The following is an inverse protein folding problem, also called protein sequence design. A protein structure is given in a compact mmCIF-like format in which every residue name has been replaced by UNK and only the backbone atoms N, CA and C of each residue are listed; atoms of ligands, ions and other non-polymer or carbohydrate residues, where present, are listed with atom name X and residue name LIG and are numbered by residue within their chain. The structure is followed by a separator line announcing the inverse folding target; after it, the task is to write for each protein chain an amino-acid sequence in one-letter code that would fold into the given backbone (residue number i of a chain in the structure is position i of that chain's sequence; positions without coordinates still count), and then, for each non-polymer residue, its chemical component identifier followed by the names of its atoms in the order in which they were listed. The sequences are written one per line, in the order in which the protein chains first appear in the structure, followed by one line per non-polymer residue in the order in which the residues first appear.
data_IF_202616331258
#
_entry.id   IF_202616331258
#
_cell.length_a   1.000
_cell.length_b   1.000
_cell.length_c   1.000
_cell.angle_alpha   90.00
_cell.angle_beta   90.00
_cell.angle_gamma   90.00
#
_symmetry.space_group_name_H-M   'P 1'
#
loop_
_entity.id
_entity.type
_entity.pdbx_description
1 polymer ?
#
# COMPACT_ATOMS: atom_id res chain seq x y z
N UNK A 1 -12.58 -13.27 -0.35
CA UNK A 1 -11.96 -13.87 -1.25
C UNK A 1 -10.66 -14.26 -1.02
N UNK A 2 -10.22 -15.31 -1.78
CA UNK A 2 -8.27 -16.03 -1.44
C UNK A 2 -7.46 -16.24 -2.17
N UNK A 3 -6.72 -15.31 -2.64
CA UNK A 3 -6.08 -15.48 -3.82
C UNK A 3 -4.44 -16.09 -3.38
N UNK A 4 -4.22 -17.14 -4.31
CA UNK A 4 -2.62 -17.83 -4.31
C UNK A 4 -1.65 -17.23 -5.34
N UNK A 5 -0.40 -16.81 -4.86
CA UNK A 5 0.19 -16.13 -5.77
C UNK A 5 1.78 -17.55 -5.51
N UNK A 6 2.18 -17.49 -6.75
CA UNK A 6 3.26 -18.23 -7.20
C UNK A 6 4.38 -17.86 -8.10
N UNK A 7 5.37 -17.77 -8.12
CA UNK A 7 6.65 -17.72 -9.63
C UNK A 7 6.45 -19.00 -10.30
N UNK A 8 6.14 -19.93 -10.20
CA UNK A 8 6.28 -21.25 -10.73
C UNK A 8 4.77 -21.99 -9.97
N UNK A 9 4.13 -23.23 -10.72
CA UNK A 9 3.18 -23.87 -10.80
C UNK A 9 3.59 -24.67 -9.47
N UNK A 10 4.99 -25.13 -9.12
CA UNK A 10 5.35 -25.83 -8.08
C UNK A 10 5.34 -25.19 -6.87
N UNK A 11 5.42 -23.67 -6.72
CA UNK A 11 5.46 -22.68 -5.82
C UNK A 11 4.19 -22.62 -5.18
N UNK A 12 2.81 -23.09 -6.08
CA UNK A 12 1.59 -23.14 -5.58
C UNK A 12 1.14 -23.96 -4.20
N UNK A 13 0.06 -23.07 -3.69
CA UNK A 13 -0.11 -24.22 -2.31
C UNK A 13 -0.41 -25.78 -2.56
N UNK A 14 -0.12 -27.02 -1.93
CA UNK A 14 -0.36 -28.17 -1.74
C UNK A 14 -2.28 -28.50 -1.57
N UNK A 15 -3.21 -29.31 -2.10
CA UNK A 15 -4.48 -29.53 -1.98
C UNK A 15 -4.88 -29.39 -0.57
N UNK A 16 -3.58 -29.67 0.45
CA UNK A 16 -3.88 -29.66 1.86
C UNK A 16 -4.03 -28.11 2.25
N UNK A 17 -3.30 -27.24 1.86
CA UNK A 17 -3.57 -25.98 2.19
C UNK A 17 -4.59 -25.20 1.50
N UNK A 18 -4.56 -25.88 0.16
CA UNK A 18 -6.42 -25.26 -0.48
C UNK A 18 -7.51 -25.72 0.44
N UNK A 19 -7.36 -26.76 1.10
CA UNK A 19 -8.60 -27.25 1.43
C UNK A 19 -8.81 -26.37 3.32
N UNK A 20 -7.53 -26.60 3.56
CA UNK A 20 -7.36 -25.65 4.71
C UNK A 20 -7.66 -24.01 4.74
N UNK A 21 -7.49 -23.28 3.56
CA UNK A 21 -7.98 -21.86 3.39
C UNK A 21 -8.87 -22.52 3.53
N UNK A 22 -9.46 -22.95 2.46
CA UNK A 22 -11.09 -23.47 2.16
C UNK A 22 -11.59 -23.39 3.32
N UNK A 23 -11.71 -23.77 4.44
CA UNK A 23 -12.44 -24.18 5.95
C UNK A 23 -12.14 -22.95 6.62
N UNK A 24 -11.27 -21.72 6.35
CA UNK A 24 -11.10 -20.52 6.94
C UNK A 24 -12.29 -19.82 6.54
N UNK A 25 -11.67 -19.85 4.66
CA UNK A 25 -12.88 -18.69 4.52
C UNK A 25 -14.64 -18.68 4.42
N UNK A 26 -14.52 -20.37 4.74
CA UNK A 26 -16.08 -20.91 5.28
C UNK A 26 -16.11 -20.10 6.47
N UNK A 27 -16.14 -20.13 7.42
CA UNK A 27 -15.92 -19.48 9.03
C UNK A 27 -15.98 -18.13 9.04
N UNK A 28 -14.98 -17.23 7.89
CA UNK A 28 -15.15 -15.94 8.13
C UNK A 28 -16.45 -15.95 7.77
N UNK A 29 -16.72 -15.97 6.52
CA UNK A 29 -18.36 -15.93 5.96
C UNK A 29 -19.07 -16.02 6.89
N UNK A 30 -19.00 -17.33 7.56
CA UNK A 30 -20.29 -17.49 8.76
C UNK A 30 -20.18 -15.87 9.75
N UNK A 31 -18.90 -15.80 10.27
CA UNK A 31 -19.10 -14.86 11.43
C UNK A 31 -19.10 -13.63 10.34
N UNK A 32 -18.70 -13.02 9.31
CA UNK A 32 -19.25 -12.10 8.71
C UNK A 32 -20.80 -11.74 8.64
N UNK A 33 -21.37 -12.98 8.32
CA UNK A 33 -22.96 -12.56 8.13
C UNK A 33 -23.67 -12.98 9.90
N UNK A 34 -23.10 -13.06 10.59
CA UNK A 34 -23.49 -13.27 12.23
C UNK A 34 -23.07 -11.78 12.93
N UNK A 35 -22.03 -11.05 12.36
CA UNK A 35 -21.42 -9.96 12.23
C UNK A 35 -22.78 -8.67 12.60
N UNK A 36 -22.58 -8.04 13.57
CA UNK A 36 -23.63 -6.65 13.76
C UNK A 36 -22.52 -5.68 12.44
N UNK A 37 -23.72 -4.75 11.96
CA UNK A 37 -23.17 -3.52 11.11
C UNK A 37 -22.64 -2.70 12.43
N UNK A 38 -21.25 -1.89 12.12
CA UNK A 38 -20.75 -0.99 13.20
C UNK A 38 -20.95 0.31 12.70
N UNK A 39 -21.54 1.15 13.87
CA UNK A 39 -21.87 2.65 13.23
C UNK A 39 -20.81 3.67 13.32
N UNK A 40 -20.77 4.49 12.55
CA UNK A 40 -19.48 5.60 11.92
C UNK A 40 -18.24 5.26 12.94
N UNK A 41 -17.60 5.21 12.82
CA UNK A 41 -16.45 5.45 13.90
C UNK A 41 -15.35 6.19 13.37
N UNK A 42 -14.66 7.33 14.33
CA UNK A 42 -13.60 7.94 14.21
C UNK A 42 -12.77 7.57 15.49
N UNK A 43 -12.03 7.56 15.50
CA UNK A 43 -11.20 6.80 16.75
C UNK A 43 -9.73 6.14 16.23
N UNK A 44 -8.86 5.83 17.15
CA UNK A 44 -7.41 4.56 16.76
C UNK A 44 -8.05 3.20 16.64
N UNK A 45 -7.06 3.07 15.24
CA UNK A 45 -7.02 1.27 14.38
C UNK A 45 -5.42 0.59 14.40
N UNK A 46 -5.98 -0.37 14.56
CA UNK A 46 -4.75 -1.16 13.71
C UNK A 46 -5.11 -1.63 12.55
N UNK A 47 -4.48 -2.12 11.87
CA UNK A 47 -4.80 -2.01 10.48
C UNK A 47 -3.69 -3.62 10.33
N UNK A 48 -4.27 -4.74 10.28
CA UNK A 48 -3.10 -5.78 9.89
C UNK A 48 -2.83 -6.34 8.77
N UNK A 49 -1.82 -7.16 8.17
CA UNK A 49 -1.15 -7.04 7.09
C UNK A 49 -1.68 -6.94 5.78
N UNK A 50 -2.33 -7.75 5.42
CA UNK A 50 -3.39 -7.05 3.58
C UNK A 50 -4.43 -5.71 4.04
N UNK A 51 -5.05 -5.32 5.13
CA UNK A 51 -5.60 -4.39 5.61
C UNK A 51 -4.57 -3.04 5.05
N UNK A 52 -3.26 -3.11 5.91
CA UNK A 52 -2.35 -1.88 6.32
C UNK A 52 -1.74 -1.96 4.72
N UNK A 53 -1.51 -2.85 3.86
CA UNK A 53 -1.43 -2.87 2.38
C UNK A 53 -1.93 -1.99 1.74
N UNK A 54 -3.50 -2.60 1.82
CA UNK A 54 -4.95 -1.79 1.08
C UNK A 54 -4.34 -0.21 1.44
N UNK A 55 -4.28 -0.37 2.64
CA UNK A 55 -4.34 0.86 3.38
C UNK A 55 -3.38 2.13 2.83
N UNK A 56 -2.52 1.31 2.65
CA UNK A 56 -0.82 2.65 1.95
C UNK A 56 -1.12 2.12 0.72
N UNK A 57 -1.42 1.17 -0.29
CA UNK A 57 -1.49 1.31 -1.88
C UNK A 57 -2.47 2.40 -2.03
N UNK A 58 -3.78 2.84 -1.37
CA UNK A 58 -4.69 3.51 -2.12
C UNK A 58 -4.38 5.15 -1.55
N UNK A 59 -4.11 4.90 0.11
CA UNK A 59 -3.95 6.78 0.94
C UNK A 59 -2.71 6.89 -0.11
N UNK A 60 -1.70 6.28 -0.23
CA UNK A 60 -0.18 6.94 -0.09
C UNK A 60 0.33 6.73 -1.75
N UNK A 61 -0.13 5.20 -2.13
CA UNK A 61 0.71 4.76 -3.16
C UNK A 61 0.62 5.65 -4.87
N UNK A 62 -1.10 5.75 -4.81
CA UNK A 62 -1.25 6.35 -5.79
C UNK A 62 -0.84 7.55 -5.78
N UNK A 63 -0.76 8.58 -4.92
CA UNK A 63 -0.35 9.97 -4.66
C UNK A 63 1.31 10.41 -4.89
N UNK A 64 1.88 9.27 -5.18
CA UNK A 64 3.37 9.27 -5.39
C UNK A 64 3.37 8.59 -6.76
N UNK A 65 2.44 8.12 -7.56
CA UNK A 65 2.66 8.57 -9.15
C UNK A 65 2.82 9.61 -9.76
N UNK A 66 3.76 9.65 -10.49
CA UNK A 66 4.37 11.03 -10.65
C UNK A 66 3.61 11.64 -11.70
N UNK A 67 2.23 10.66 -13.03
CA UNK A 67 1.57 11.26 -13.68
C UNK A 67 0.52 12.03 -13.23
N UNK A 68 0.23 11.56 -12.10
CA UNK A 68 -1.05 12.43 -11.60
C UNK A 68 -0.56 13.76 -10.31
N UNK A 69 0.51 13.73 -11.10
CA UNK A 69 1.12 15.61 -11.07
C UNK A 69 1.07 16.50 -12.15
N UNK A 70 0.71 15.85 -13.59
CA UNK A 70 0.47 16.47 -14.29
C UNK A 70 -0.71 16.98 -14.52
N UNK A 71 -1.68 16.97 -14.44
CA UNK A 71 -3.30 17.43 -14.61
C UNK A 71 -3.58 17.76 -13.91
N UNK A 72 -4.30 19.09 -14.09
CA UNK A 72 -5.45 19.56 -13.02
C UNK A 72 -6.88 18.73 -12.37
N UNK A 73 -7.30 17.53 -13.51
CA UNK A 73 -7.87 16.67 -13.13
C UNK A 73 -7.45 15.79 -12.24
N UNK A 74 -6.78 15.20 -11.88
CA UNK A 74 -6.05 14.41 -10.78
C UNK A 74 -5.04 15.22 -9.81
N UNK A 75 -5.40 14.38 -8.63
CA UNK A 75 -5.30 14.87 -7.53
C UNK A 75 -3.38 15.38 -7.22
N UNK A 76 -2.90 16.44 -7.65
CA UNK A 76 -1.76 16.95 -7.25
C UNK A 76 -1.69 17.53 -5.61
N UNK A 77 -1.84 16.06 -5.09
CA UNK A 77 -2.11 16.55 -3.43
C UNK A 77 -0.28 16.39 -2.96
N UNK A 78 1.00 16.64 -3.44
CA UNK A 78 2.31 15.81 -2.93
C UNK A 78 2.85 16.81 -3.84
N UNK A 79 2.13 18.04 -5.01
CA UNK A 79 3.27 18.43 -6.34
C UNK A 79 4.32 20.05 -5.44
N UNK A 80 3.52 20.10 -4.11
CA UNK A 80 4.24 21.16 -3.37
C UNK A 80 5.02 20.79 -2.68
N UNK A 81 4.92 19.47 -2.09
CA UNK A 81 5.56 18.73 -0.69
C UNK A 81 6.82 18.21 -0.77
N UNK A 82 7.64 18.02 -2.10
CA UNK A 82 8.70 17.30 -2.18
C UNK A 82 9.50 18.45 -1.41
N UNK A 83 10.18 17.61 -0.72
CA UNK A 83 11.39 18.07 0.36
C UNK A 83 10.41 18.45 1.73
N UNK A 84 9.03 18.52 1.95
CA UNK A 84 8.82 18.56 2.92
C UNK A 84 8.20 17.21 3.82
N UNK A 85 7.94 17.39 5.30
CA UNK A 85 6.86 15.80 5.54
C UNK A 85 6.01 15.80 5.14
N UNK A 86 5.85 14.20 4.96
CA UNK A 86 3.72 14.22 4.65
C UNK A 86 3.44 12.86 5.31
N UNK A 87 5.17 12.36 5.98
CA UNK A 87 4.41 11.04 6.98
C UNK A 87 4.89 11.19 8.20
N UNK A 88 5.10 10.59 9.58
CA UNK A 88 5.43 10.72 10.92
C UNK A 88 7.18 10.61 10.19
N UNK A 89 8.12 10.74 10.97
CA UNK A 89 9.86 10.70 10.64
C UNK A 89 10.13 9.49 10.97
N UNK A 90 9.88 8.76 11.44
CA UNK A 90 10.09 6.98 12.11
C UNK A 90 9.25 6.05 10.48
N UNK A 91 8.74 6.77 9.46
CA UNK A 91 8.54 6.14 8.46
C UNK A 91 9.03 6.61 6.93
N UNK A 92 9.33 5.49 6.24
CA UNK A 92 9.66 5.38 5.51
C UNK A 92 9.31 4.62 3.87
N UNK A 93 8.92 5.09 2.63
CA UNK A 93 8.70 4.99 1.64
C UNK A 93 9.47 4.23 0.41
N UNK A 94 9.62 3.15 0.12
CA UNK A 94 10.10 2.72 -1.69
C UNK A 94 9.19 2.18 -2.33
N UNK A 95 10.32 2.24 -3.41
CA UNK A 95 9.47 1.11 -4.55
C UNK A 95 10.74 0.00 -5.03
N UNK A 96 10.26 -1.04 -4.95
CA UNK A 96 11.57 -1.97 -5.35
C UNK A 96 11.14 -3.01 -6.29
N UNK A 97 10.84 -2.88 -7.48
CA UNK A 97 10.74 -3.83 -8.80
C UNK A 97 11.82 -4.89 -8.24
N UNK A 98 13.11 -4.69 -8.05
CA UNK A 98 14.39 -5.98 -8.01
C UNK A 98 13.80 -6.56 -6.75
N UNK A 99 13.30 -6.69 -6.08
CA UNK A 99 13.10 -7.80 -5.21
C UNK A 99 11.89 -8.59 -5.26
N UNK A 100 12.13 -9.96 -5.49
CA UNK A 100 11.23 -11.27 -5.88
C UNK A 100 10.44 -12.09 -4.43
N UNK A 101 10.96 -11.00 -3.60
CA UNK A 101 10.15 -11.97 -2.39
C UNK A 101 10.41 -10.91 -1.09
N UNK A 102 9.14 -10.83 -0.30
CA UNK A 102 9.55 -10.09 0.94
C UNK A 102 9.24 -10.93 2.26
N UNK A 103 10.44 -11.60 2.65
CA UNK A 103 10.50 -12.72 3.65
C UNK A 103 10.22 -14.42 2.85
N UNK A 104 9.08 -14.59 3.19
CA UNK A 104 8.64 -15.97 2.47
C UNK A 104 7.24 -15.43 1.67
N UNK A 105 6.94 -13.64 1.42
CA UNK A 105 5.92 -14.10 0.62
C UNK A 105 6.46 -13.26 -0.65
N UNK A 106 6.27 -14.09 -1.73
CA UNK A 106 6.01 -14.10 -3.38
C UNK A 106 5.81 -12.48 -3.68
N UNK A 107 6.50 -12.11 -4.56
CA UNK A 107 5.90 -10.20 -4.65
C UNK A 107 5.48 -10.30 -6.42
N UNK A 108 4.54 -10.25 -6.50
CA UNK A 108 4.17 -9.87 -8.23
C UNK A 108 4.63 -8.57 -8.80
N UNK A 109 5.01 -7.41 -8.28
CA UNK A 109 5.56 -6.31 -8.54
C UNK A 109 6.71 -6.18 -9.04
N UNK A 110 7.70 -7.16 -9.10
CA UNK A 110 8.78 -7.28 -9.70
C UNK A 110 9.09 -7.50 -10.91
N UNK A 111 10.33 -6.57 -11.63
CA UNK A 111 10.84 -6.95 -13.10
C UNK A 111 11.94 -6.63 -13.37
N UNK A 112 12.31 -6.64 -14.35
CA UNK A 112 14.14 -6.39 -14.47
C UNK A 112 14.38 -5.50 -15.55
N UNK A 113 12.94 -5.13 -16.18
CA UNK A 113 12.79 -3.77 -16.74
C UNK A 113 11.58 -3.07 -17.15
N UNK A 114 11.44 -1.78 -17.20
CA UNK A 114 10.14 -1.53 -17.04
C UNK A 114 9.35 -1.76 -18.59
N UNK A 115 7.85 -1.38 -18.73
CA UNK A 115 7.26 -1.12 -19.88
C UNK A 115 7.70 -0.16 -21.28
N UNK A 116 8.83 0.70 -20.63
CA UNK A 116 9.64 1.31 -21.85
C UNK A 116 10.84 1.10 -21.67
N UNK A 117 11.37 0.25 -21.48
CA UNK A 117 12.87 -0.81 -21.83
C UNK A 117 13.91 0.36 -20.52
N UNK A 118 13.12 0.86 -19.42
CA UNK A 118 14.79 1.07 -18.45
C UNK A 118 14.46 0.39 -17.36
N UNK A 119 15.54 0.08 -17.11
CA UNK A 119 16.40 -1.33 -15.84
C UNK A 119 15.79 -1.20 -14.99
N UNK A 120 15.19 -1.83 -14.22
CA UNK A 120 14.59 -1.79 -12.71
C UNK A 120 15.41 -1.41 -11.59
N UNK A 121 15.19 -0.51 -10.76
CA UNK A 121 15.74 -0.19 -9.97
C UNK A 121 14.77 0.54 -8.68
N UNK A 122 15.54 0.54 -7.29
CA UNK A 122 15.38 1.22 -6.02
C UNK A 122 14.50 2.47 -6.10
N UNK A 123 13.38 2.97 -5.84
CA UNK A 123 13.44 4.42 -5.49
C UNK A 123 12.94 4.20 -3.66
N UNK A 124 13.77 5.56 -3.22
CA UNK A 124 13.15 6.07 -2.14
C UNK A 124 12.10 7.09 -2.22
N UNK A 125 11.17 6.79 -1.89
CA UNK A 125 10.07 8.09 -2.13
C UNK A 125 9.92 8.67 -1.24
N UNK A 126 10.08 8.44 -0.17
CA UNK A 126 9.87 9.08 1.36
C UNK A 126 11.00 8.40 2.20
N UNK A 127 11.44 9.14 2.79
CA UNK A 127 12.66 8.66 3.33
C UNK A 127 12.50 10.13 4.95
N UNK A 128 12.64 8.98 6.01
CA UNK A 128 12.09 9.67 7.62
C UNK A 128 11.24 10.23 7.57
N UNK A 129 9.71 10.57 6.72
CA UNK A 129 9.06 10.80 6.82
C UNK A 129 8.68 12.00 5.79
N UNK A 130 9.58 12.32 5.25
CA UNK A 130 10.47 13.47 3.70
C UNK A 130 10.16 12.92 2.68
N UNK A 131 9.00 13.88 1.57
CA UNK A 131 9.03 13.05 0.07
C UNK A 131 10.08 13.46 -0.64
N UNK A 132 10.47 12.62 -1.47
CA UNK A 132 11.80 13.19 -2.04
C UNK A 132 11.44 12.83 -3.52
N UNK A 133 10.97 12.12 -4.27
CA UNK A 133 10.19 12.25 -5.16
C UNK A 133 9.17 11.00 -5.75
N UNK A 134 8.65 11.34 -6.51
CA UNK A 134 7.72 10.20 -7.44
C UNK A 134 7.78 8.85 -8.39
N UNK A 135 6.93 7.84 -8.38
CA UNK A 135 7.65 7.08 -9.56
C UNK A 135 7.17 7.65 -11.09
N UNK A 136 8.14 7.11 -11.49
CA UNK A 136 8.43 7.73 -12.38
C UNK A 136 8.47 7.27 -14.02
N UNK A 137 7.65 7.18 -15.03
CA UNK A 137 8.04 6.98 -16.56
C UNK A 137 8.50 7.94 -17.20
N UNK A 138 8.94 7.77 -18.46
CA UNK A 138 9.62 9.14 -19.74
C UNK A 138 8.65 9.80 -19.61
N UNK A 139 7.60 10.07 -19.02
CA UNK A 139 6.84 11.03 -18.93
C UNK A 139 7.08 12.36 -17.75
N UNK A 140 7.69 13.35 -18.37
CA UNK A 140 8.09 14.37 -17.46
C UNK A 140 6.96 14.49 -16.39
N UNK A 141 7.04 15.29 -15.12
CA UNK A 141 6.47 16.19 -14.58
C UNK A 141 7.15 17.45 -14.22
N UNK A 142 7.01 18.39 -13.47
CA UNK A 142 7.65 19.54 -13.07
C UNK A 142 8.29 19.19 -11.99
N UNK A 143 9.53 19.81 -12.23
CA UNK A 143 11.28 19.09 -11.48
C UNK A 143 11.59 17.44 -11.99
N UNK A 144 10.66 16.83 -12.50
CA UNK A 144 11.23 15.73 -12.61
C UNK A 144 11.46 15.21 -14.28
N UNK A 145 12.37 15.41 -15.02
CA UNK A 145 12.51 15.56 -16.43
C UNK A 145 12.98 13.65 -16.39
N UNK A 146 12.39 13.31 -15.83
CA UNK A 146 13.43 11.25 -16.33
C UNK A 146 12.65 10.21 -15.54
N UNK A 147 12.56 8.94 -16.43
CA UNK A 147 12.05 8.15 -15.93
C UNK A 147 13.37 7.76 -14.72
N UNK A 148 12.16 7.50 -13.43
CA UNK A 148 13.32 6.23 -12.23
C UNK A 148 12.57 4.42 -12.43
N UNK A 149 12.57 4.40 -13.59
CA UNK A 149 11.91 2.34 -13.96
C UNK A 149 10.76 2.35 -13.74
N UNK A 150 9.64 3.09 -13.73
CA UNK A 150 8.40 3.13 -13.06
C UNK A 150 7.24 2.95 -14.00
N UNK A 151 7.61 2.72 -15.34
CA UNK A 151 6.82 2.75 -16.70
C UNK A 151 6.35 1.60 -16.72
N UNK A 152 5.02 1.29 -16.55
CA UNK A 152 4.36 0.43 -16.48
C UNK A 152 2.79 0.89 -17.02
N UNK A 153 2.51 -0.21 -18.06
CA UNK A 153 1.25 -0.10 -18.61
C UNK A 153 -0.04 -1.26 -18.36
N UNK A 154 -0.65 -0.81 -18.69
CA UNK A 154 -1.88 -1.78 -19.36
C UNK A 154 -1.70 -2.01 -20.74
N UNK A 155 -2.17 -3.54 -21.39
CA UNK A 155 -2.03 -3.81 -22.67
C UNK A 155 -2.83 -2.49 -23.67
N UNK A 156 -2.05 -2.22 -24.51
CA UNK A 156 -2.63 -1.05 -25.15
C UNK A 156 -2.83 0.46 -24.79
N UNK A 157 -2.10 0.44 -23.45
CA UNK A 157 -2.42 2.22 -23.09
C UNK A 157 -0.99 2.35 -23.03
N UNK A 158 -0.52 3.85 -23.14
CA UNK A 158 0.92 4.81 -22.77
C UNK A 158 1.43 3.97 -21.26
N UNK A 159 2.72 3.78 -21.28
CA UNK A 159 3.19 3.86 -19.93
C UNK A 159 3.33 5.36 -19.12
N UNK A 160 2.61 4.62 -17.75
CA UNK A 160 2.74 5.59 -16.77
C UNK A 160 3.41 5.33 -15.61
N UNK A 161 3.62 6.17 -14.87
CA UNK A 161 4.36 5.59 -13.56
C UNK A 161 3.57 5.08 -12.25
N UNK A 162 4.05 4.13 -12.26
CA UNK A 162 2.91 3.22 -11.38
C UNK A 162 3.89 2.09 -10.45
N UNK A 163 3.40 1.97 -9.21
CA UNK A 163 3.92 1.34 -7.78
C UNK A 163 4.41 -0.20 -8.68
N UNK A 164 5.75 -0.87 -8.40
CA UNK A 164 5.82 -1.97 -8.38
C UNK A 164 5.62 -2.53 -7.11
N UNK A 165 6.95 -2.74 -6.17
CA UNK A 165 6.59 -3.43 -4.84
C UNK A 165 6.73 -2.30 -4.20
N UNK A 166 5.69 -1.62 -3.24
CA UNK A 166 5.73 -0.55 -2.35
C UNK A 166 5.76 -1.42 -1.08
N UNK A 167 7.34 -0.38 -0.12
CA UNK A 167 7.43 -0.77 0.90
C UNK A 167 7.36 0.21 1.61
N UNK A 168 6.96 -0.06 2.65
CA UNK A 168 7.23 0.71 4.05
C UNK A 168 7.85 0.11 5.19
N UNK A 169 8.79 0.99 5.79
CA UNK A 169 9.30 0.53 6.68
C UNK A 169 9.42 1.42 8.07
N UNK A 170 9.52 1.18 8.72
CA UNK A 170 9.34 1.83 10.33
C UNK A 170 10.77 1.58 11.29
N UNK A 171 11.20 2.67 11.92
CA UNK A 171 12.43 2.42 12.65
C UNK A 171 11.69 2.99 14.24
N UNK A 172 10.32 2.70 14.43
CA UNK A 172 9.62 2.39 15.39
C UNK A 172 9.19 1.21 15.40
N UNK A 173 9.18 -0.34 15.82
CA UNK A 173 8.66 -1.20 15.57
C UNK A 173 8.31 -1.56 17.08
N UNK A 174 6.76 -2.49 16.83
CA UNK A 174 6.64 -3.29 18.67
C UNK A 174 6.10 -4.33 18.07
N UNK A 175 5.76 -5.48 18.91
CA UNK A 175 5.09 -6.61 19.26
C UNK A 175 3.67 -6.47 18.96
N UNK A 176 2.85 -7.66 18.11
CA UNK A 176 2.05 -7.04 17.74
C UNK A 176 1.08 -7.49 18.91
N UNK A 177 1.37 -7.99 20.03
CA UNK A 177 0.72 -8.28 21.52
C UNK A 177 0.80 -6.42 21.77
N UNK A 178 1.99 -5.85 22.05
CA UNK A 178 1.88 -4.54 22.45
C UNK A 178 1.44 -3.60 21.84
N UNK A 179 0.90 -3.55 20.42
CA UNK A 179 -0.28 -2.49 19.39
C UNK A 179 -1.24 -3.20 19.94
N UNK A 180 -1.57 -3.77 20.42
CA UNK A 180 -2.85 -4.09 20.71
C UNK A 180 -3.41 -3.10 22.02
N UNK A 181 -2.29 -3.54 23.18
CA UNK A 181 -2.49 -2.75 24.22
C UNK A 181 -2.33 -1.41 24.00
N UNK A 182 -1.10 -0.73 23.03
CA UNK A 182 -1.22 0.76 22.77
C UNK A 182 -2.85 1.24 22.23
N UNK A 183 -3.19 0.32 20.99
CA UNK A 183 -4.76 0.81 21.28
C UNK A 183 -5.86 1.19 21.95
N UNK A 184 -5.50 -0.01 22.90
CA UNK A 184 -6.42 0.30 24.42
C UNK A 184 -5.98 1.42 24.99
N UNK A 185 -4.58 1.97 25.23
CA UNK A 185 -4.42 2.60 26.12
C UNK A 185 -4.92 4.36 25.24
N UNK A 186 -4.63 4.57 23.60
CA UNK A 186 -5.21 5.82 22.75
C UNK A 186 -6.50 5.74 22.56
N UNK A 187 -7.50 4.39 22.57
CA UNK A 187 -8.82 4.69 22.87
C UNK A 187 -9.39 5.77 23.95
N UNK A 188 -8.45 5.23 25.16
CA UNK A 188 -9.07 5.67 26.64
C UNK A 188 -8.83 6.95 26.53
N UNK A 189 -6.79 7.41 26.20
CA UNK A 189 -6.53 8.91 25.44
C UNK A 189 -7.73 9.89 25.05
N UNK A 190 -8.26 8.96 23.86
CA UNK A 190 -9.23 9.92 23.04
C UNK A 190 -10.93 9.88 23.61
N UNK A 191 -10.96 9.23 24.50
CA UNK A 191 -11.93 8.67 25.31
C UNK A 191 -13.00 8.15 24.31
N UNK A 192 -12.31 7.06 23.62
CA UNK A 192 -13.02 6.11 22.97
C UNK A 192 -13.34 5.36 23.28
N UNK A 193 -14.87 4.61 23.25
CA UNK A 193 -15.31 3.34 23.73
C UNK A 193 -14.34 2.12 23.24
N UNK A 194 -13.90 1.78 22.57
CA UNK A 194 -13.36 1.19 22.13
C UNK A 194 -11.97 1.53 20.86
N UNK A 195 -11.25 0.88 20.40
CA UNK A 195 -10.53 0.90 19.06
C UNK A 195 -11.04 0.23 18.42
N UNK A 196 -10.46 -0.25 16.90
CA UNK A 196 -10.84 -0.93 15.84
C UNK A 196 -9.63 -1.82 15.34
N UNK A 197 -9.59 -3.21 15.08
CA UNK A 197 -8.45 -3.62 14.56
C UNK A 197 -9.42 -4.49 13.02
N UNK A 198 -8.65 -4.11 11.80
CA UNK A 198 -9.40 -4.40 10.73
C UNK A 198 -8.02 -5.43 10.26
N UNK A 199 -8.52 -6.31 10.42
CA UNK A 199 -8.52 -7.94 9.67
C UNK A 199 -7.86 -8.12 8.06
N UNK A 200 -9.09 -7.64 7.60
CA UNK A 200 -8.74 -7.60 6.07
C UNK A 200 -9.21 -6.24 5.75
N UNK A 201 -9.15 -5.76 4.28
CA UNK A 201 -9.70 -4.53 3.41
C UNK A 201 -9.79 -5.42 2.03
N UNK A 202 -11.45 -5.57 1.15
CA UNK A 202 -11.19 -6.57 -0.19
C UNK A 202 -11.21 -5.65 -1.06
N UNK A 203 -11.04 -4.34 -1.09
CA UNK A 203 -10.98 -2.86 -2.11
C UNK A 203 -10.74 -1.66 -1.41
N UNK A 204 -10.44 -0.75 -2.02
CA UNK A 204 -10.10 0.47 -1.88
C UNK A 204 -9.96 1.09 -3.36
N UNK A 205 -10.31 2.58 -3.21
CA UNK A 205 -10.07 3.57 -4.21
C UNK A 205 -9.52 4.95 -3.47
N UNK A 206 -8.78 5.72 -4.16
CA UNK A 206 -8.21 6.34 -3.66
C UNK A 206 -8.78 7.83 -4.70
N UNK A 207 -9.77 8.59 -4.31
CA UNK A 207 -9.83 10.18 -4.98
C UNK A 207 -8.85 11.01 -4.53
N UNK A 208 -7.86 11.09 -5.52
CA UNK A 208 -6.45 12.09 -5.27
C UNK A 208 -6.78 13.59 -5.96
N UNK A 209 -7.48 13.96 -5.91
CA UNK A 209 -8.48 15.42 -6.49
C UNK A 209 -8.58 16.34 -4.73
N UNK A 210 -9.07 15.34 -3.99
CA UNK A 210 -8.76 15.59 -2.50
C UNK A 210 -8.01 15.71 -0.70
N UNK A 211 -7.81 16.34 -0.43
CA UNK A 211 -6.59 16.42 0.37
C UNK A 211 -7.02 15.67 1.90
N UNK A 212 -8.39 15.57 1.91
CA UNK A 212 -8.87 15.13 3.63
C UNK A 212 -9.36 13.65 3.11
N UNK A 213 -8.98 12.64 3.68
CA UNK A 213 -9.62 11.48 4.43
C UNK A 213 -10.72 11.46 3.41
N UNK A 214 -10.94 10.44 3.11
CA UNK A 214 -12.98 9.79 2.50
C UNK A 214 -13.13 9.27 3.39
N UNK A 215 -14.03 9.12 4.06
CA UNK A 215 -14.39 8.03 5.05
C UNK A 215 -15.77 7.23 4.33
#
# INVERSE_FOLDING_TARGET
EQTFEAETVDGLPSQADLEAAMRELGRSLESLRKAPVTEPFDGPAILSGRAAAVFFHEVLGHRLEGQRQRGEQEGQTFTKDVGKPVLPDFLSVSDDPTIRRFGSTWLSGSYEYDDEGEKARRVDLISDGVLKTFLMSRLPIANFGSSNSHGRAETGHVPTGRQGNLIVSSTKSVLESELRKQLIEEAKKQSKPYGLYFEDISSGFAVTTRRSPQA
#
